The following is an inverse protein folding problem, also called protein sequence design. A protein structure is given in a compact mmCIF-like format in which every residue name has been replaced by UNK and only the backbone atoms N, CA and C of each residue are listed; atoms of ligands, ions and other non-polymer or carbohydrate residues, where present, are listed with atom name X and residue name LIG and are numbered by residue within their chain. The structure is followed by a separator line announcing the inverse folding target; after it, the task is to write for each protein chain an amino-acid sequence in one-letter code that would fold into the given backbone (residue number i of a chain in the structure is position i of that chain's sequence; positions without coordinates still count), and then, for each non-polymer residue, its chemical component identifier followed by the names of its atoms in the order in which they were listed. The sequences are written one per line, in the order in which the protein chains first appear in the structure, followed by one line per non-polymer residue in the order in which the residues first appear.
data_IF_088168352667
#
_entry.id   IF_088168352667
#
_cell.length_a   1.000
_cell.length_b   1.000
_cell.length_c   1.000
_cell.angle_alpha   90.00
_cell.angle_beta   90.00
_cell.angle_gamma   90.00
#
_symmetry.space_group_name_H-M   'P 1'
#
loop_
_entity.id
_entity.type
_entity.pdbx_description
1 polymer ?
#
# COMPACT_ATOMS: atom_id res chain seq x y z
N UNK A 1 -18.99 -13.72 -16.46
CA UNK A 1 -19.13 -12.88 -15.99
C UNK A 1 -18.21 -12.41 -14.44
N UNK A 2 -17.35 -11.43 -15.15
CA UNK A 2 -16.08 -10.90 -14.78
C UNK A 2 -16.50 -9.73 -13.45
N UNK A 3 -17.04 -10.53 -12.55
CA UNK A 3 -17.81 -8.84 -11.26
C UNK A 3 -15.99 -7.71 -11.32
N UNK A 4 -16.46 -6.91 -11.91
CA UNK A 4 -15.74 -5.62 -11.55
C UNK A 4 -15.64 -5.72 -9.96
N UNK A 5 -15.37 -6.01 -8.90
CA UNK A 5 -15.58 -5.04 -8.10
C UNK A 5 -13.93 -4.47 -7.65
N UNK A 6 -14.52 -2.81 -7.59
CA UNK A 6 -13.30 -1.74 -7.12
C UNK A 6 -12.55 -2.06 -6.02
N UNK A 7 -11.29 -2.18 -6.40
CA UNK A 7 -10.13 -2.43 -5.66
C UNK A 7 -10.23 -1.67 -4.30
N UNK A 8 -10.19 -2.91 -3.36
CA UNK A 8 -9.93 -2.53 -1.88
C UNK A 8 -8.60 -2.18 -1.28
N UNK A 9 -9.26 -0.53 -1.35
CA UNK A 9 -7.70 0.69 -1.10
C UNK A 9 -7.84 0.68 0.39
N UNK A 10 -6.87 0.89 1.13
CA UNK A 10 -7.41 1.09 2.74
C UNK A 10 -5.98 2.08 3.45
N UNK A 11 -6.61 2.97 3.89
CA UNK A 11 -5.28 3.56 4.96
C UNK A 11 -4.18 2.87 5.89
N UNK A 12 -3.15 2.52 6.45
CA UNK A 12 -2.27 1.49 6.99
C UNK A 12 -2.93 1.13 8.21
N UNK A 13 -3.35 2.24 9.47
CA UNK A 13 -4.28 1.52 9.93
C UNK A 13 -5.75 0.95 9.94
N UNK A 14 -6.42 1.26 9.13
CA UNK A 14 -7.57 0.00 8.41
C UNK A 14 -7.29 -1.19 7.65
N UNK A 15 -5.45 -1.14 7.00
CA UNK A 15 -5.41 -2.17 6.39
C UNK A 15 -4.75 -3.24 7.29
N UNK A 16 -4.07 -2.85 8.80
CA UNK A 16 -4.12 -3.67 10.01
C UNK A 16 -5.46 -4.10 10.88
N UNK A 17 -6.69 -3.02 10.70
CA UNK A 17 -7.36 -3.67 11.47
C UNK A 17 -8.34 -4.82 11.07
N UNK A 18 -8.04 -4.67 9.25
CA UNK A 18 -8.88 -5.73 8.25
C UNK A 18 -7.99 -6.81 8.42
N UNK A 19 -6.74 -6.76 8.35
CA UNK A 19 -5.95 -7.98 8.82
C UNK A 19 -6.03 -8.57 9.84
N UNK A 20 -5.91 -7.95 11.33
CA UNK A 20 -6.62 -8.37 12.24
C UNK A 20 -8.17 -9.26 12.33
N UNK A 21 -9.19 -8.68 11.70
CA UNK A 21 -10.14 -9.22 11.51
C UNK A 21 -10.14 -10.56 11.14
N UNK A 22 -9.12 -10.80 9.91
CA UNK A 22 -8.83 -11.88 9.23
C UNK A 22 -8.07 -12.97 10.11
N UNK A 23 -7.27 -12.32 10.65
CA UNK A 23 -6.04 -13.22 11.12
C UNK A 23 -5.67 -12.26 13.08
N UNK A 24 -6.71 -12.70 13.56
CA UNK A 24 -6.28 -12.17 14.86
C UNK A 24 -5.33 -12.60 15.51
N UNK A 25 -3.95 -13.03 15.43
CA UNK A 25 -2.81 -13.31 15.70
C UNK A 25 -1.80 -13.32 15.05
N UNK A 26 -2.26 -11.88 14.09
CA UNK A 26 -1.44 -11.22 12.98
C UNK A 26 -0.06 -10.74 13.72
N UNK A 27 1.26 -10.63 13.53
CA UNK A 27 2.18 -10.39 13.74
C UNK A 27 2.56 -9.04 13.11
N UNK A 28 2.22 -8.44 12.67
CA UNK A 28 2.03 -7.09 11.23
C UNK A 28 1.41 -6.60 12.24
N UNK A 29 2.40 -5.51 12.90
CA UNK A 29 1.72 -4.00 13.40
C UNK A 29 1.79 -2.87 12.19
N UNK A 30 1.35 -1.62 12.95
CA UNK A 30 1.46 -0.56 12.06
C UNK A 30 2.38 -0.09 11.81
N UNK A 31 3.53 0.20 13.04
CA UNK A 31 5.01 0.61 12.11
C UNK A 31 5.92 -0.71 11.15
N UNK A 32 5.70 -1.66 11.46
CA UNK A 32 6.04 -2.82 10.44
C UNK A 32 5.82 -2.18 9.14
N UNK A 33 4.26 -2.09 9.03
CA UNK A 33 4.24 -1.89 7.65
C UNK A 33 3.97 -0.10 7.05
N UNK A 34 4.69 0.63 8.09
CA UNK A 34 5.12 2.29 7.76
C UNK A 34 6.60 1.61 7.10
N UNK A 35 7.30 1.05 7.55
CA UNK A 35 9.05 0.85 7.75
C UNK A 35 8.75 -0.08 6.06
N UNK A 36 7.87 -0.68 5.82
CA UNK A 36 8.31 -1.41 4.44
C UNK A 36 7.38 -0.57 3.29
N UNK A 37 6.35 0.06 3.80
CA UNK A 37 6.06 1.80 2.93
C UNK A 37 7.50 2.18 2.62
N UNK A 38 8.08 2.91 3.65
CA UNK A 38 8.96 3.83 3.67
C UNK A 38 10.80 3.17 3.18
N UNK A 39 10.64 1.71 2.63
CA UNK A 39 11.50 1.20 2.43
C UNK A 39 11.49 0.87 0.74
N UNK A 40 10.42 1.24 0.31
CA UNK A 40 9.42 1.02 -1.32
C UNK A 40 9.53 -0.37 -1.14
N UNK A 41 9.18 -1.48 -0.25
CA UNK A 41 8.91 -3.14 -0.14
C UNK A 41 7.79 -3.28 -0.45
N UNK A 42 6.45 -2.52 0.42
CA UNK A 42 5.43 -2.20 -0.09
C UNK A 42 4.65 -0.87 -1.36
N UNK A 43 4.35 -1.91 -2.39
CA UNK A 43 4.03 -0.62 -3.40
C UNK A 43 2.60 0.20 -2.78
N UNK A 44 2.59 1.63 -2.97
CA UNK A 44 1.22 2.40 -1.71
C UNK A 44 1.51 3.45 -2.91
N UNK A 45 0.10 4.05 -2.85
CA UNK A 45 -0.15 5.71 -3.47
C UNK A 45 -0.49 6.62 -2.18
N UNK A 46 0.34 7.46 -2.60
CA UNK A 46 0.28 8.60 -1.50
C UNK A 46 -0.94 10.13 -2.18
N UNK A 47 -2.13 10.23 -1.22
CA UNK A 47 -2.66 11.16 -1.22
C UNK A 47 -2.76 12.29 -0.22
N UNK A 48 -1.68 13.38 -0.56
CA UNK A 48 -1.46 14.29 0.42
C UNK A 48 -0.11 13.38 1.71
N UNK A 49 -0.52 13.84 2.64
CA UNK A 49 0.07 13.34 3.74
C UNK A 49 -0.69 11.61 4.29
N UNK A 50 -1.45 11.37 3.70
CA UNK A 50 -2.29 10.03 3.88
C UNK A 50 -1.73 8.83 2.38
N UNK A 51 -1.16 7.54 3.58
CA UNK A 51 -0.66 6.25 2.49
C UNK A 51 -2.02 5.18 2.27
N UNK A 52 -1.94 5.55 0.88
CA UNK A 52 -3.44 4.02 0.00
C UNK A 52 -2.62 3.12 -0.13
N UNK A 53 -3.20 1.92 0.79
CA UNK A 53 -2.05 0.86 0.00
C UNK A 53 -3.51 -0.06 -0.50
N UNK A 54 -3.61 -1.17 -1.34
CA UNK A 54 -4.16 -1.88 -2.28
C UNK A 54 -3.70 -3.44 -0.99
N UNK A 55 -5.23 -3.90 -0.43
CA UNK A 55 -5.38 -4.89 0.24
C UNK A 55 -4.88 -6.06 -0.61
N UNK A 56 -4.79 -6.08 -1.87
CA UNK A 56 -4.48 -7.18 -3.01
C UNK A 56 -2.60 -7.13 -2.58
N UNK A 57 -2.69 -6.43 -2.87
CA UNK A 57 -0.96 -5.77 -2.89
C UNK A 57 -0.27 -5.72 -1.24
N UNK A 58 -1.12 -5.74 -0.41
CA UNK A 58 -0.77 -6.00 0.97
C UNK A 58 -0.51 -7.83 0.71
N UNK A 59 -1.64 -8.19 0.70
CA UNK A 59 -1.66 -10.36 0.47
C UNK A 59 -0.55 -10.40 -0.17
N UNK A 60 -0.18 -10.19 -1.24
CA UNK A 60 0.95 -10.43 -2.26
C UNK A 60 2.21 -10.33 -1.55
N UNK A 61 2.49 -8.90 -0.93
CA UNK A 61 3.68 -8.88 -0.15
C UNK A 61 4.28 -9.64 0.77
N UNK A 62 2.61 -10.17 1.83
CA UNK A 62 2.76 -10.35 2.89
C UNK A 62 3.60 -12.48 2.73
N UNK A 63 2.96 -12.58 1.38
CA UNK A 63 3.29 -13.80 1.14
C UNK A 63 4.74 -13.93 0.42
N UNK A 64 5.71 -13.02 0.36
CA UNK A 64 7.18 -13.21 -0.10
C UNK A 64 6.54 -12.96 -1.69
N UNK A 65 5.35 -12.21 -2.44
CA UNK A 65 6.32 -12.42 -3.91
C UNK A 65 6.41 -11.09 -3.81
N UNK A 66 7.49 -10.88 -4.34
CA UNK A 66 8.45 -9.42 -4.29
C UNK A 66 7.82 -8.97 -6.05
N UNK A 67 7.22 -8.10 -5.74
CA UNK A 67 6.25 -7.23 -6.66
C UNK A 67 7.46 -5.55 -7.00
N UNK A 68 8.58 -5.93 -7.03
CA UNK A 68 9.45 -4.94 -7.42
C UNK A 68 9.42 -4.24 -8.43
N UNK A 69 9.09 -5.46 -9.44
CA UNK A 69 8.73 -5.35 -11.33
C UNK A 69 8.07 -4.23 -11.30
N UNK A 70 6.88 -3.63 -10.57
CA UNK A 70 5.65 -2.89 -11.16
C UNK A 70 5.91 -1.19 -10.64
N UNK A 71 7.01 -0.93 -9.90
CA UNK A 71 7.00 0.40 -9.26
C UNK A 71 7.49 1.83 -10.43
N UNK A 72 8.31 1.20 -11.52
CA UNK A 72 8.77 2.14 -12.51
C UNK A 72 8.13 3.45 -12.94
N UNK A 73 6.25 2.96 -12.94
CA UNK A 73 5.50 4.09 -13.71
C UNK A 73 5.34 4.97 -13.09
N UNK A 74 4.67 4.45 -11.19
CA UNK A 74 4.57 5.69 -10.35
C UNK A 74 5.58 6.73 -9.47
N UNK A 75 6.69 6.21 -9.88
CA UNK A 75 7.79 7.20 -9.26
C UNK A 75 7.38 8.43 -10.12
N UNK A 76 7.09 8.68 -11.57
CA UNK A 76 7.04 9.21 -12.69
C UNK A 76 6.24 10.20 -11.87
N UNK A 77 4.89 9.52 -11.46
CA UNK A 77 3.49 10.53 -11.20
C UNK A 77 3.67 11.48 -9.87
N UNK A 78 4.05 10.59 -8.33
CA UNK A 78 4.52 11.10 -7.61
C UNK A 78 5.52 12.26 -7.11
N UNK A 79 6.36 12.15 -8.23
CA UNK A 79 7.70 13.37 -8.03
C UNK A 79 6.52 14.66 -9.06
N UNK A 80 6.11 14.54 -10.07
CA UNK A 80 5.57 15.45 -11.02
C UNK A 80 4.53 16.30 -9.78
N UNK A 81 3.73 15.64 -9.23
CA UNK A 81 2.30 16.16 -8.36
C UNK A 81 3.26 16.84 -7.29
N UNK A 82 4.81 16.17 -6.55
CA UNK A 82 5.00 16.90 -5.18
C UNK A 82 5.81 18.16 -5.89
N UNK A 83 6.30 18.39 -7.01
CA UNK A 83 6.63 19.49 -7.64
C UNK A 83 5.18 20.85 -7.61
N UNK A 84 4.54 19.79 -8.59
CA UNK A 84 3.49 21.18 -9.19
C UNK A 84 2.71 22.13 -7.40
N UNK A 85 2.78 21.75 -6.61
CA UNK A 85 2.28 21.79 -5.01
C UNK A 85 3.16 23.08 -4.06
N UNK A 86 4.36 23.36 -4.52
CA UNK A 86 5.43 23.70 -4.43
C UNK A 86 5.62 25.71 -4.20
N UNK A 87 4.52 25.76 -5.26
CA UNK A 87 4.18 27.70 -4.93
C UNK A 87 2.88 27.69 -5.48
#
# INVERSE_FOLDING_TARGET
MIMQTAPKIRGIKEAIQELRIIDPHTAVTEHSLRMAVKSGALPCRYAGRKVLISMETLFAYLNGVDNRADLEETDRQTIIHHIRNAR
#
